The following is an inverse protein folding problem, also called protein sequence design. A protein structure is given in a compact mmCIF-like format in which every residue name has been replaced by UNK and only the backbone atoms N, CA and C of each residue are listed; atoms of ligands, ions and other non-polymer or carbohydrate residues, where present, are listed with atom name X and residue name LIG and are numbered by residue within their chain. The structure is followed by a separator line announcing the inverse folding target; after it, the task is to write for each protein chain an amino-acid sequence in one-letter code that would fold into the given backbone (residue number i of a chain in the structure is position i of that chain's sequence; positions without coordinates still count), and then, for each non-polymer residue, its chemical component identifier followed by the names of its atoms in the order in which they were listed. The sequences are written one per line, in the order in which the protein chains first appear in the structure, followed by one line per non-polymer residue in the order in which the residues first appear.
data_IF_448683099215
#
_entry.id   IF_448683099215
#
_cell.length_a   1.000
_cell.length_b   1.000
_cell.length_c   1.000
_cell.angle_alpha   90.00
_cell.angle_beta   90.00
_cell.angle_gamma   90.00
#
_symmetry.space_group_name_H-M   'P 1'
#
loop_
_entity.id
_entity.type
_entity.pdbx_description
1 polymer ?
#
# COMPACT_ATOMS: atom_id res chain seq x y z
N UNK A 1 3.42 -2.55 -39.74
CA UNK A 1 3.46 -1.90 -38.57
C UNK A 1 3.04 -0.49 -38.10
N UNK A 2 1.94 -0.67 -37.09
CA UNK A 2 1.10 0.66 -37.20
C UNK A 2 2.64 1.89 -36.59
N UNK A 3 2.52 2.34 -37.16
CA UNK A 3 2.62 3.80 -37.04
C UNK A 3 1.58 4.51 -35.96
N UNK A 4 1.65 4.71 -34.64
CA UNK A 4 1.54 5.37 -33.40
C UNK A 4 2.14 6.59 -33.58
N UNK A 5 0.91 7.63 -34.14
CA UNK A 5 1.44 9.33 -34.38
C UNK A 5 1.85 9.89 -33.14
N UNK A 6 2.45 9.63 -32.17
CA UNK A 6 2.75 9.79 -31.08
C UNK A 6 2.57 11.42 -30.61
N UNK A 7 2.64 11.97 -31.63
CA UNK A 7 2.04 13.49 -31.70
C UNK A 7 0.83 13.77 -31.89
N UNK A 8 0.25 13.53 -32.21
CA UNK A 8 -1.15 13.48 -31.95
C UNK A 8 -1.68 13.39 -30.83
N UNK A 9 -1.97 14.89 -30.24
CA UNK A 9 -3.07 15.06 -29.28
C UNK A 9 -4.11 13.92 -28.79
N UNK A 10 -5.19 13.57 -30.00
CA UNK A 10 -6.08 12.45 -29.67
C UNK A 10 -5.58 11.17 -29.64
N UNK A 11 -3.94 10.70 -29.94
CA UNK A 11 -3.54 9.34 -28.99
C UNK A 11 -3.49 9.36 -27.12
N UNK A 12 -3.93 10.70 -26.70
CA UNK A 12 -3.70 10.70 -25.45
C UNK A 12 -5.09 11.18 -24.18
N UNK A 13 -6.06 11.21 -25.41
CA UNK A 13 -7.62 11.37 -24.76
C UNK A 13 -7.68 10.73 -23.57
N UNK A 14 -7.54 9.41 -23.49
CA UNK A 14 -7.75 8.29 -22.46
C UNK A 14 -6.59 9.01 -21.28
N UNK A 15 -6.01 9.00 -21.49
CA UNK A 15 -4.52 9.61 -20.47
C UNK A 15 -5.58 10.85 -19.60
N UNK A 16 -6.06 11.94 -20.35
CA UNK A 16 -6.72 12.64 -19.70
C UNK A 16 -7.43 12.93 -18.38
N UNK A 17 -8.26 11.24 -18.43
CA UNK A 17 -9.24 10.35 -17.74
C UNK A 17 -8.37 9.89 -16.36
N UNK A 18 -7.49 9.71 -16.82
CA UNK A 18 -6.49 8.71 -15.55
C UNK A 18 -6.40 9.52 -14.27
N UNK A 19 -6.52 9.27 -13.16
CA UNK A 19 -6.61 10.09 -12.03
C UNK A 19 -4.74 10.09 -11.40
N UNK A 20 -4.53 11.99 -11.37
CA UNK A 20 -3.30 11.45 -11.12
C UNK A 20 -2.37 10.48 -10.04
N UNK A 21 -3.39 10.27 -8.97
CA UNK A 21 -2.47 9.27 -8.20
C UNK A 21 -2.57 7.70 -8.53
N UNK A 22 -3.03 7.43 -10.03
CA UNK A 22 -3.18 6.49 -11.02
C UNK A 22 -1.53 6.62 -11.78
N UNK A 23 -1.77 7.48 -12.13
CA UNK A 23 -0.36 8.28 -13.04
C UNK A 23 0.55 7.78 -12.15
N UNK A 24 0.85 8.65 -11.26
CA UNK A 24 2.02 8.62 -9.99
C UNK A 24 2.21 7.23 -9.97
N UNK A 25 1.11 6.51 -9.43
CA UNK A 25 1.47 4.62 -9.12
C UNK A 25 1.87 4.11 -10.33
N UNK A 26 2.00 4.41 -11.79
CA UNK A 26 2.04 3.57 -12.91
C UNK A 26 3.76 3.86 -13.04
N UNK A 27 3.81 4.61 -12.85
CA UNK A 27 5.37 5.46 -12.84
C UNK A 27 6.26 4.71 -11.31
N UNK A 28 5.88 4.68 -10.31
CA UNK A 28 6.76 3.82 -9.21
C UNK A 28 6.46 2.58 -9.36
N UNK A 29 5.36 1.74 -10.19
CA UNK A 29 5.61 0.44 -9.87
C UNK A 29 6.61 0.23 -11.36
N UNK A 30 7.18 0.67 -12.41
CA UNK A 30 8.14 0.88 -13.70
C UNK A 30 9.84 1.09 -13.07
N UNK A 31 9.60 1.53 -11.94
CA UNK A 31 11.01 1.65 -11.24
C UNK A 31 11.36 0.78 -10.82
N UNK A 32 13.00 0.39 -11.31
CA UNK A 32 13.31 -0.97 -10.79
C UNK A 32 14.16 -1.02 -9.21
N UNK A 33 14.40 0.61 -8.87
CA UNK A 33 14.84 0.74 -7.95
C UNK A 33 13.39 0.57 -6.43
N UNK A 34 12.34 1.21 -7.19
CA UNK A 34 10.59 0.91 -6.19
C UNK A 34 10.70 -0.70 -5.92
N UNK A 35 10.94 -1.25 -6.93
CA UNK A 35 10.44 -2.61 -6.96
C UNK A 35 11.59 -3.65 -5.80
N UNK A 36 13.16 -3.12 -5.94
CA UNK A 36 14.15 -3.46 -4.80
C UNK A 36 13.71 -3.11 -3.36
N UNK A 37 13.36 -2.46 -3.28
CA UNK A 37 13.18 -1.66 -2.19
C UNK A 37 11.50 -2.19 -1.77
N UNK A 38 10.89 -2.13 -2.29
CA UNK A 38 9.42 -2.77 -1.89
C UNK A 38 9.68 -4.50 -1.72
N UNK A 39 10.87 -5.19 -2.31
CA UNK A 39 10.93 -6.40 -2.18
C UNK A 39 11.60 -6.59 -0.76
N UNK A 40 12.59 -5.87 -0.28
CA UNK A 40 13.48 -4.76 0.63
C UNK A 40 12.20 -5.30 2.02
N UNK A 41 11.16 -4.75 2.21
CA UNK A 41 10.62 -4.01 3.03
C UNK A 41 9.40 -5.06 3.27
N UNK A 42 9.17 -5.92 1.97
CA UNK A 42 7.99 -7.07 2.84
C UNK A 42 8.47 -8.26 3.01
N UNK A 43 10.08 -8.59 3.28
CA UNK A 43 10.74 -9.04 3.85
C UNK A 43 11.33 -8.67 5.16
N UNK A 44 10.34 -7.13 5.51
CA UNK A 44 11.04 -7.16 6.71
C UNK A 44 9.33 -7.62 8.50
N UNK A 45 9.71 -7.43 9.28
CA UNK A 45 8.53 -7.56 10.16
C UNK A 45 7.42 -6.39 9.65
N UNK A 46 6.47 -7.13 9.81
CA UNK A 46 5.26 -5.75 9.87
C UNK A 46 5.32 -4.14 10.82
N UNK A 47 5.98 -4.73 11.77
CA UNK A 47 6.04 -3.76 12.90
C UNK A 47 7.65 -2.93 12.62
N UNK A 48 8.05 -3.47 11.70
CA UNK A 48 9.40 -2.51 11.46
C UNK A 48 8.81 -1.28 11.39
N UNK A 49 8.63 -0.44 12.19
CA UNK A 49 8.09 1.37 11.92
C UNK A 49 8.96 2.37 11.17
N UNK A 50 10.28 1.77 11.68
CA UNK A 50 11.41 2.13 11.04
C UNK A 50 11.77 2.30 9.86
N UNK A 51 11.99 0.89 9.20
CA UNK A 51 11.85 0.07 7.86
C UNK A 51 10.65 1.12 7.26
N UNK A 52 9.64 0.95 7.52
CA UNK A 52 7.93 1.72 7.23
C UNK A 52 8.34 2.80 6.34
N UNK A 53 9.21 3.87 7.80
CA UNK A 53 8.89 5.19 7.67
C UNK A 53 10.02 5.80 6.44
N UNK A 54 11.42 5.41 6.66
CA UNK A 54 12.56 5.31 5.45
C UNK A 54 11.50 5.10 3.94
N UNK A 55 11.14 4.31 3.75
CA UNK A 55 10.11 3.22 2.87
C UNK A 55 8.82 5.17 2.21
N UNK A 56 8.69 4.99 3.66
CA UNK A 56 7.43 6.23 2.78
C UNK A 56 8.28 7.44 3.06
N UNK A 57 9.48 7.74 3.27
CA UNK A 57 9.98 9.18 3.03
C UNK A 57 10.64 9.37 1.63
N UNK A 58 11.08 7.95 1.39
CA UNK A 58 11.68 7.99 0.04
C UNK A 58 10.86 7.91 -1.11
N UNK A 59 9.69 7.31 -1.04
CA UNK A 59 8.64 6.72 -2.11
C UNK A 59 7.28 7.62 -1.49
N UNK A 60 7.22 8.10 -0.77
CA UNK A 60 5.87 9.21 -0.40
C UNK A 60 4.92 8.16 -0.35
N UNK A 61 4.85 7.07 0.07
CA UNK A 61 3.84 5.46 0.29
C UNK A 61 3.96 4.84 1.59
N UNK A 62 2.82 5.28 2.04
CA UNK A 62 2.53 4.33 3.60
C UNK A 62 1.31 3.52 3.55
N UNK A 63 2.22 1.97 3.83
CA UNK A 63 0.61 1.23 4.07
C UNK A 63 0.26 1.06 5.53
N UNK A 64 -1.11 1.27 5.74
CA UNK A 64 -1.57 0.61 6.90
C UNK A 64 -1.14 -0.83 7.36
N UNK A 65 -0.64 -0.64 8.51
CA UNK A 65 -0.13 -1.84 9.55
C UNK A 65 -1.67 -2.88 9.31
N UNK A 66 -1.67 -4.27 9.34
CA UNK A 66 -2.49 -5.03 9.57
C UNK A 66 -3.35 -4.39 11.04
N UNK A 67 -4.73 -5.41 10.61
CA UNK A 67 -5.24 -5.49 11.63
C UNK A 67 -4.50 -6.09 12.63
N UNK A 68 -4.28 -5.25 13.90
CA UNK A 68 -2.98 -6.07 15.10
C UNK A 68 -4.09 -7.17 15.80
N UNK A 69 -2.74 -8.19 16.29
CA UNK A 69 -3.49 -9.74 17.06
C UNK A 69 -4.55 -8.86 17.98
N UNK A 70 -5.71 -9.65 17.36
CA UNK A 70 -7.31 -9.28 18.45
C UNK A 70 -6.84 -9.15 20.12
N UNK A 71 -6.82 -8.30 20.39
CA UNK A 71 -6.93 -8.77 22.06
C UNK A 71 -7.96 -9.50 22.02
N UNK A 72 -7.48 -10.57 23.02
CA UNK A 72 -8.40 -11.20 24.12
C UNK A 72 -8.81 -10.45 24.86
N UNK A 73 -10.17 -10.27 24.26
CA UNK A 73 -11.21 -9.30 25.48
C UNK A 73 -11.20 -10.55 26.73
N UNK A 74 -10.72 -10.49 27.81
CA UNK A 74 -10.71 -11.13 28.61
C UNK A 74 -12.17 -10.63 29.02
N UNK A 75 -13.05 -10.71 28.33
CA UNK A 75 -14.22 -10.90 28.70
C UNK A 75 -14.45 -12.04 30.25
N UNK A 76 -14.02 -11.24 31.65
CA UNK A 76 -14.37 -11.96 32.67
C UNK A 76 -16.15 -12.67 32.69
N UNK A 77 -16.02 -14.10 33.03
CA UNK A 77 -17.35 -14.88 33.09
C UNK A 77 -17.63 -14.26 34.61
N UNK A 78 -18.65 -13.23 34.19
CA UNK A 78 -19.33 -12.84 35.78
C UNK A 78 -20.45 -13.86 36.15
N UNK A 79 -19.80 -14.61 37.31
CA UNK A 79 -20.20 -15.80 37.98
C UNK A 79 -21.70 -16.31 38.04
N UNK A 80 -22.07 -17.82 38.34
CA UNK A 80 -23.24 -18.21 39.06
C UNK A 80 -24.42 -17.17 39.94
N UNK A 81 -25.54 -16.91 39.68
CA UNK A 81 -26.42 -16.20 40.51
C UNK A 81 -27.03 -17.90 41.09
N UNK A 82 -26.29 -18.91 41.79
CA UNK A 82 -27.16 -19.79 42.77
C UNK A 82 -28.11 -18.97 43.54
N UNK A 83 -29.58 -18.95 43.58
CA UNK A 83 -30.46 -18.75 45.16
C UNK A 83 -31.98 -19.25 44.65
N UNK A 84 -32.81 -19.82 44.99
CA UNK A 84 -32.92 -20.58 46.28
C UNK A 84 -33.70 -21.71 46.16
#
# INVERSE_FOLDING_TARGET
MPSSDWRSPAAYGHAQSIPAAGFAWEYLRRDDEYRRDFHRLKRKSRDDTEAQTAFANRWGLRFRGGPGPARRSRCAILDARASA
#
